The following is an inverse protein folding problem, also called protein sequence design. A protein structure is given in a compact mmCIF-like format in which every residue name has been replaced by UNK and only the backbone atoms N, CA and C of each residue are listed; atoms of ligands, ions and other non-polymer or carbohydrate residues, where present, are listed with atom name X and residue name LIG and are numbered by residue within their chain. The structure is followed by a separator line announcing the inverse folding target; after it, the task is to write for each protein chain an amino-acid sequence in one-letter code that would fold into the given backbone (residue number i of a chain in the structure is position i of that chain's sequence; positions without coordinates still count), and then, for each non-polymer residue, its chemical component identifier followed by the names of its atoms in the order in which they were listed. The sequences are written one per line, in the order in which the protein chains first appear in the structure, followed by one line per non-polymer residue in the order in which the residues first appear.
data_IF_898585361440
#
_entry.id   IF_898585361440
#
_cell.length_a   1.000
_cell.length_b   1.000
_cell.length_c   1.000
_cell.angle_alpha   90.00
_cell.angle_beta   90.00
_cell.angle_gamma   90.00
#
_symmetry.space_group_name_H-M   'P 1'
#
loop_
_entity.id
_entity.type
_entity.pdbx_description
1 polymer ?
#
# COMPACT_ATOMS: atom_id res chain seq x y z
N UNK A 1 3.45 1.27 10.04
CA UNK A 1 2.90 -0.16 9.92
C UNK A 1 4.04 -0.55 8.39
N UNK A 2 4.75 -1.55 8.33
CA UNK A 2 5.96 -1.86 7.61
C UNK A 2 5.55 -3.36 6.48
N UNK A 3 4.05 -3.97 6.81
CA UNK A 3 3.85 -5.11 5.76
C UNK A 3 3.96 -5.29 4.84
N UNK A 4 3.73 -4.43 3.67
CA UNK A 4 3.29 -3.73 2.23
C UNK A 4 5.20 -3.97 1.69
N UNK A 5 5.86 -3.47 3.17
CA UNK A 5 7.19 -3.39 1.65
C UNK A 5 7.69 -4.37 2.04
N UNK A 6 7.63 -5.93 2.89
CA UNK A 6 8.48 -7.04 3.28
C UNK A 6 7.82 -8.24 2.54
N UNK A 7 6.23 -7.84 1.39
CA UNK A 7 6.23 -8.11 0.36
C UNK A 7 7.31 -8.72 -0.59
N UNK A 8 7.99 -7.57 -0.87
CA UNK A 8 8.93 -7.38 -2.12
C UNK A 8 10.61 -7.99 -1.14
N UNK A 9 11.56 -8.38 -2.58
CA UNK A 9 12.81 -8.66 -2.16
C UNK A 9 13.00 -6.96 -2.16
N UNK A 10 14.53 -6.56 -1.52
CA UNK A 10 15.53 -5.59 -1.56
C UNK A 10 15.89 -5.47 -3.19
N UNK A 11 15.62 -4.28 -3.32
CA UNK A 11 15.97 -3.87 -4.75
C UNK A 11 17.54 -3.75 -5.17
N UNK A 12 18.11 -3.71 -6.29
CA UNK A 12 19.65 -3.71 -6.83
C UNK A 12 19.24 -1.95 -7.20
N UNK A 13 20.28 -1.09 -6.83
CA UNK A 13 20.64 -0.01 -7.42
C UNK A 13 20.07 0.46 -8.80
N UNK A 14 20.38 -0.59 -9.79
CA UNK A 14 20.40 -0.18 -11.23
C UNK A 14 18.54 -0.38 -11.89
N UNK A 15 17.77 -1.15 -10.56
CA UNK A 15 16.64 -1.59 -10.81
C UNK A 15 15.59 -0.39 -11.12
N UNK A 16 14.94 -0.57 -12.39
CA UNK A 16 14.38 0.45 -13.36
C UNK A 16 12.62 0.42 -13.10
N UNK A 17 12.83 -0.97 -12.43
CA UNK A 17 11.11 -1.24 -11.85
C UNK A 17 10.63 -0.41 -10.42
N UNK A 18 9.33 0.65 -10.49
CA UNK A 18 8.83 1.40 -9.62
C UNK A 18 7.34 0.77 -9.09
N UNK A 19 7.18 0.62 -7.92
CA UNK A 19 6.01 0.36 -7.20
C UNK A 19 5.53 1.74 -6.53
N UNK A 20 4.02 2.02 -6.58
CA UNK A 20 4.12 3.06 -5.88
C UNK A 20 3.04 2.27 -4.75
N UNK A 21 3.38 3.03 -3.42
CA UNK A 21 1.83 2.80 -3.09
C UNK A 21 1.45 4.20 -2.08
N UNK A 22 0.49 4.93 -2.89
CA UNK A 22 0.51 6.37 -2.92
C UNK A 22 -1.02 6.51 -1.92
N UNK A 23 -0.83 7.05 -0.41
CA UNK A 23 -2.26 6.85 0.39
C UNK A 23 -2.71 8.45 0.16
N UNK A 24 -4.35 8.25 0.35
CA UNK A 24 -5.23 9.26 -0.03
C UNK A 24 -6.28 9.04 0.57
N UNK A 25 -6.66 9.39 2.26
CA UNK A 25 -7.67 9.24 2.59
C UNK A 25 -8.61 7.93 3.03
N UNK A 26 -6.83 7.01 3.44
CA UNK A 26 -7.42 5.75 3.62
C UNK A 26 -6.84 4.77 2.57
N UNK A 27 -7.43 5.26 1.56
CA UNK A 27 -6.95 4.68 0.17
C UNK A 27 -5.80 4.50 -0.37
N UNK A 28 -5.23 3.12 -0.17
CA UNK A 28 -3.66 2.77 -0.82
C UNK A 28 -4.08 2.91 -2.50
N UNK A 29 -3.66 3.63 -2.77
CA UNK A 29 -3.09 3.73 -4.53
C UNK A 29 -2.03 3.11 -5.07
N UNK A 30 -2.29 1.92 -5.95
CA UNK A 30 -1.71 1.09 -6.15
C UNK A 30 -0.84 1.34 -7.60
N UNK A 31 0.26 1.93 -7.88
CA UNK A 31 0.83 1.83 -9.65
C UNK A 31 2.49 0.91 -9.40
N UNK A 32 2.37 0.50 -10.64
CA UNK A 32 3.32 -0.26 -11.40
C UNK A 32 3.82 0.26 -12.40
N UNK A 33 5.29 0.92 -12.51
CA UNK A 33 5.80 1.53 -13.42
C UNK A 33 7.12 1.24 -13.42
N UNK A 34 7.41 1.13 -14.97
CA UNK A 34 9.31 0.90 -15.17
C UNK A 34 9.29 2.45 -15.69
N UNK A 35 10.71 2.85 -15.41
CA UNK A 35 10.99 4.36 -15.79
C UNK A 35 12.17 4.20 -16.85
N UNK A 36 12.35 5.12 -17.52
CA UNK A 36 13.78 5.40 -18.73
C UNK A 36 14.21 6.83 -18.15
N UNK A 37 15.64 7.04 -18.06
CA UNK A 37 15.88 8.19 -18.32
C UNK A 37 16.50 8.64 -19.34
N UNK A 38 15.44 9.88 -20.43
CA UNK A 38 16.07 10.13 -21.41
C UNK A 38 17.26 11.47 -21.28
N UNK A 39 17.27 12.24 -20.22
CA UNK A 39 18.29 13.15 -20.61
C UNK A 39 18.31 12.92 -18.64
N UNK A 40 19.59 13.77 -17.81
CA UNK A 40 20.07 13.60 -16.58
C UNK A 40 18.67 14.79 -15.63
N UNK A 41 18.00 15.35 -16.44
CA UNK A 41 16.75 15.39 -15.65
C UNK A 41 15.61 15.49 -15.80
N UNK A 42 15.31 14.28 -16.81
CA UNK A 42 13.89 14.27 -17.32
C UNK A 42 13.74 12.31 -17.27
N UNK A 43 12.40 12.19 -16.52
CA UNK A 43 12.25 10.77 -16.20
C UNK A 43 10.98 10.54 -16.78
N UNK A 44 10.82 9.71 -17.76
CA UNK A 44 9.87 9.09 -18.64
C UNK A 44 9.05 7.72 -17.85
N UNK A 45 7.71 7.68 -17.37
CA UNK A 45 7.31 6.55 -16.87
C UNK A 45 6.59 5.74 -17.48
N UNK A 46 6.75 4.66 -17.57
CA UNK A 46 5.80 3.86 -18.37
C UNK A 46 5.07 2.22 -17.56
N UNK A 47 3.79 2.29 -17.44
CA UNK A 47 2.92 1.81 -16.92
C UNK A 47 2.75 0.12 -17.14
N UNK A 48 3.19 -0.38 -15.78
CA UNK A 48 2.99 -2.05 -16.73
C UNK A 48 2.26 -3.28 -16.13
N UNK A 49 2.01 -2.77 -14.73
CA UNK A 49 0.90 -3.38 -13.86
C UNK A 49 -0.68 -3.17 -13.82
N UNK A 50 -1.39 -3.73 -13.02
CA UNK A 50 -2.51 -3.46 -12.87
C UNK A 50 -2.54 -1.82 -11.57
N UNK A 51 -3.68 -1.27 -11.91
CA UNK A 51 -4.21 -0.30 -11.25
C UNK A 51 -5.53 -0.59 -10.55
N UNK A 52 -4.87 -0.41 -8.83
CA UNK A 52 -6.50 -0.51 -8.04
C UNK A 52 -6.06 0.35 -6.92
N UNK A 53 -7.09 0.42 -6.04
CA UNK A 53 -7.15 0.77 -5.14
C UNK A 53 -7.71 -0.08 -3.96
N UNK A 54 -6.38 -0.13 -2.78
CA UNK A 54 -6.80 -0.69 -1.86
C UNK A 54 -7.31 0.41 -0.45
N UNK A 55 -8.58 -0.88 0.18
CA UNK A 55 -8.70 0.06 1.52
C UNK A 55 -8.68 -1.30 2.49
N UNK A 56 -7.96 -0.82 3.69
CA UNK A 56 -7.59 -1.59 4.52
C UNK A 56 -8.82 -2.10 5.26
N UNK A 57 -9.40 -2.78 5.48
CA UNK A 57 -10.31 -3.67 6.35
C UNK A 57 -9.68 -4.59 7.68
N UNK A 58 -9.51 -4.87 8.10
CA UNK A 58 -8.68 -5.57 9.21
C UNK A 58 -7.16 -6.12 8.98
N UNK A 59 -6.32 -5.88 10.35
CA UNK A 59 -5.57 -6.61 10.60
C UNK A 59 -5.52 -7.82 11.54
N UNK A 60 -5.06 -8.58 11.49
CA UNK A 60 -5.14 -9.60 12.81
C UNK A 60 -3.09 -10.32 12.81
N UNK A 61 -2.87 -10.58 14.05
CA UNK A 61 -1.67 -10.92 14.50
C UNK A 61 -1.65 -12.67 14.28
N UNK A 62 -1.66 -12.83 13.13
CA UNK A 62 -1.83 -14.65 12.83
C UNK A 62 -1.54 -14.59 11.43
N UNK A 63 -1.75 -15.78 11.20
CA UNK A 63 -2.17 -16.62 9.55
C UNK A 63 -2.96 -16.50 9.41
N UNK A 64 -3.40 -17.19 8.00
CA UNK A 64 -5.02 -16.96 7.71
C UNK A 64 -5.31 -18.38 7.95
N UNK A 65 -4.99 -19.33 8.73
CA UNK A 65 -4.68 -20.72 9.06
C UNK A 65 -5.53 -20.67 10.60
N UNK A 66 -4.66 -19.33 11.24
CA UNK A 66 -4.73 -19.31 12.88
C UNK A 66 -6.45 -18.45 12.63
N UNK A 67 -6.83 -17.69 11.84
CA UNK A 67 -7.91 -17.04 11.51
C UNK A 67 -9.17 -17.18 13.22
N UNK A 68 -9.69 -18.07 13.22
CA UNK A 68 -10.57 -18.06 14.36
C UNK A 68 -9.68 -17.56 15.72
N UNK A 69 -8.51 -18.10 15.52
CA UNK A 69 -7.94 -17.54 17.31
C UNK A 69 -7.11 -16.55 17.01
N UNK A 70 -6.54 -16.07 15.99
CA UNK A 70 -5.57 -14.94 16.15
C UNK A 70 -6.42 -13.24 16.77
N UNK A 71 -5.67 -12.80 17.27
CA UNK A 71 -6.42 -11.35 17.68
C UNK A 71 -6.38 -10.14 16.97
N UNK A 72 -7.22 -9.30 16.78
CA UNK A 72 -7.34 -8.12 16.11
C UNK A 72 -6.33 -7.27 16.26
N UNK A 73 -5.93 -6.89 15.57
CA UNK A 73 -5.07 -5.68 15.94
C UNK A 73 -5.55 -3.93 15.19
N UNK A 74 -6.14 -4.34 14.23
CA UNK A 74 -6.73 -3.27 13.66
C UNK A 74 -8.14 -3.83 13.20
N UNK A 75 -9.29 -2.89 12.93
CA UNK A 75 -10.18 -3.19 11.95
C UNK A 75 -10.97 -1.85 11.72
N UNK A 76 -11.76 -1.87 10.43
CA UNK A 76 -12.35 -0.56 10.47
C UNK A 76 -13.68 -0.69 10.58
N UNK A 77 -14.27 0.44 11.38
CA UNK A 77 -15.52 0.48 12.33
C UNK A 77 -16.36 1.20 11.76
N UNK A 78 -17.14 0.75 10.56
CA UNK A 78 -18.03 1.52 9.47
C UNK A 78 -19.02 2.26 10.33
N UNK A 79 -19.56 1.83 11.37
CA UNK A 79 -20.93 2.41 11.72
C UNK A 79 -20.85 3.09 12.96
N UNK A 80 -19.86 3.59 13.30
CA UNK A 80 -19.26 4.68 14.38
C UNK A 80 -19.95 5.95 13.76
N UNK A 81 -20.64 6.99 14.77
CA UNK A 81 -20.36 8.09 14.72
C UNK A 81 -19.31 9.23 14.00
N UNK A 82 -18.14 9.10 14.53
CA UNK A 82 -16.73 9.42 14.23
C UNK A 82 -16.14 8.59 12.61
N UNK A 83 -16.70 7.32 12.46
CA UNK A 83 -16.05 7.06 11.68
C UNK A 83 -15.32 7.31 10.33
N UNK A 84 -15.92 8.72 9.54
CA UNK A 84 -15.86 9.11 8.29
C UNK A 84 -14.94 10.27 8.84
N UNK A 85 -14.90 11.22 9.68
CA UNK A 85 -14.05 11.67 10.42
C UNK A 85 -11.94 11.07 10.57
N UNK A 86 -12.21 10.24 10.87
CA UNK A 86 -11.17 9.59 11.36
C UNK A 86 -10.12 8.78 10.15
N UNK A 87 -8.85 9.75 9.71
CA UNK A 87 -8.06 9.07 9.08
C UNK A 87 -7.29 8.14 9.97
N UNK A 88 -6.74 7.15 9.47
CA UNK A 88 -5.76 6.91 9.88
C UNK A 88 -4.50 5.95 9.56
N UNK A 89 -4.23 5.95 8.26
CA UNK A 89 -3.19 5.74 7.13
C UNK A 89 -2.15 6.96 6.36
N UNK A 90 -3.37 7.79 6.41
CA UNK A 90 -2.85 9.41 5.97
C UNK A 90 -2.28 9.98 7.16
N UNK A 91 -0.73 10.48 6.88
CA UNK A 91 -0.11 11.42 7.58
C UNK A 91 -0.76 12.91 7.27
N UNK A 92 -1.10 13.38 8.59
CA UNK A 92 -1.37 15.17 8.30
C UNK A 92 -0.36 15.92 7.96
#
# INVERSE_FOLDING_TARGET
SSILKYLFPVPKEDSKRIITFANQEDYISFRHHTYQKKDHKNIELSEVGPRFEMKLHMIRLGALDAEATADVEWRHSSFMRTAKKRKFLSVE
#
